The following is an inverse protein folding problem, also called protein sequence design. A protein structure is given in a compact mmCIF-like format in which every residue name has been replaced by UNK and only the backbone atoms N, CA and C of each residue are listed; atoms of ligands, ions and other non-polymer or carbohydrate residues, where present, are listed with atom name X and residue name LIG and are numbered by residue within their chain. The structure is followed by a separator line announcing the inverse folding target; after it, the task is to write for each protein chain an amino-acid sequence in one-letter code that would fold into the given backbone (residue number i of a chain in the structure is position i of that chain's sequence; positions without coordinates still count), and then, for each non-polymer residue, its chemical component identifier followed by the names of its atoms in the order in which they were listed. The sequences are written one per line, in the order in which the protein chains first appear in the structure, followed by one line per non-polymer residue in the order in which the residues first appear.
data_IF_848731758556
#
_entry.id   IF_848731758556
#
_cell.length_a   1.000
_cell.length_b   1.000
_cell.length_c   1.000
_cell.angle_alpha   90.00
_cell.angle_beta   90.00
_cell.angle_gamma   90.00
#
_symmetry.space_group_name_H-M   'P 1'
#
loop_
_entity.id
_entity.type
_entity.pdbx_description
1 polymer ?
#
# COMPACT_ATOMS: atom_id res chain seq x y z
N UNK A 1 -16.36 -39.13 8.50
CA UNK A 1 -17.00 -37.47 8.48
C UNK A 1 -16.42 -37.21 10.09
N UNK A 2 -16.41 -38.23 11.37
CA UNK A 2 -16.02 -37.78 12.24
C UNK A 2 -14.60 -37.55 12.56
N UNK A 3 -13.82 -38.00 11.96
CA UNK A 3 -11.93 -37.60 11.63
C UNK A 3 -12.00 -36.51 11.08
N UNK A 4 -12.65 -35.92 10.68
CA UNK A 4 -12.58 -34.81 9.34
C UNK A 4 -13.10 -33.98 10.52
N UNK A 5 -13.75 -33.28 11.47
CA UNK A 5 -14.88 -32.86 12.40
C UNK A 5 -13.57 -32.25 13.37
N UNK A 6 -12.78 -33.22 13.55
CA UNK A 6 -12.19 -33.34 14.85
C UNK A 6 -10.63 -32.72 14.51
N UNK A 7 -10.37 -32.92 13.30
CA UNK A 7 -9.12 -32.34 12.99
C UNK A 7 -9.29 -30.75 12.68
N UNK A 8 -10.34 -30.23 12.37
CA UNK A 8 -10.56 -28.81 11.46
C UNK A 8 -10.98 -28.04 13.17
N UNK A 9 -11.47 -28.83 14.13
CA UNK A 9 -11.94 -28.07 15.28
C UNK A 9 -10.29 -27.75 15.98
N UNK A 10 -9.14 -29.20 16.23
CA UNK A 10 -7.64 -29.24 16.51
C UNK A 10 -7.69 -27.87 16.10
N UNK A 11 -7.34 -27.84 14.23
CA UNK A 11 -6.80 -26.64 13.87
C UNK A 11 -6.66 -25.27 14.50
N UNK A 12 -8.37 -24.89 15.10
CA UNK A 12 -8.47 -23.67 15.15
C UNK A 12 -8.43 -23.13 16.67
N UNK A 13 -8.26 -24.44 17.65
CA UNK A 13 -7.86 -24.28 19.32
C UNK A 13 -5.76 -24.38 18.90
N UNK A 14 -5.58 -24.98 18.19
CA UNK A 14 -4.22 -24.46 17.83
C UNK A 14 -3.41 -23.46 17.37
N UNK A 15 -4.24 -23.31 16.46
CA UNK A 15 -3.29 -21.28 15.79
C UNK A 15 -3.81 -20.28 16.65
N UNK A 16 -4.49 -20.33 17.74
CA UNK A 16 -4.52 -19.13 18.54
C UNK A 16 -3.83 -19.70 20.06
N UNK A 17 -3.26 -20.22 20.13
CA UNK A 17 -2.30 -21.00 21.32
C UNK A 17 -1.06 -20.39 21.55
N UNK A 18 -0.58 -19.41 22.55
CA UNK A 18 0.83 -18.11 22.72
C UNK A 18 0.72 -17.48 21.22
N UNK A 19 -0.14 -17.34 20.34
CA UNK A 19 0.13 -16.10 19.57
C UNK A 19 -0.26 -14.51 19.95
N UNK A 20 -0.21 -13.25 19.78
CA UNK A 20 -0.23 -11.99 20.18
C UNK A 20 -1.71 -12.19 19.85
N UNK A 21 -2.55 -11.16 21.14
CA UNK A 21 -4.29 -10.75 20.68
C UNK A 21 -4.28 -10.03 19.58
N UNK A 22 -5.41 -10.47 18.68
CA UNK A 22 -5.65 -9.95 17.58
C UNK A 22 -7.21 -9.61 17.19
N UNK A 23 -7.71 -8.89 17.33
CA UNK A 23 -9.41 -8.67 16.47
C UNK A 23 -9.63 -9.19 15.59
N UNK A 24 -8.28 -9.13 14.60
CA UNK A 24 -8.33 -9.52 13.05
C UNK A 24 -8.60 -11.40 13.52
N UNK A 25 -7.56 -11.42 14.23
CA UNK A 25 -7.60 -12.95 14.04
C UNK A 25 -8.71 -13.97 14.39
N UNK A 26 -9.40 -13.03 15.87
CA UNK A 26 -10.78 -13.49 16.49
C UNK A 26 -11.98 -13.30 14.99
N UNK A 27 -12.01 -12.23 14.73
CA UNK A 27 -13.04 -11.89 13.21
C UNK A 27 -12.86 -13.23 12.40
N UNK A 28 -11.59 -13.56 11.93
CA UNK A 28 -11.74 -14.72 11.00
C UNK A 28 -12.17 -16.04 11.64
N UNK A 29 -11.85 -16.20 12.70
CA UNK A 29 -12.40 -17.44 13.24
C UNK A 29 -13.83 -17.26 13.41
N UNK A 30 -14.79 -16.34 14.27
CA UNK A 30 -15.55 -15.63 13.92
C UNK A 30 -16.53 -16.20 12.41
N UNK A 31 -15.77 -15.76 11.60
CA UNK A 31 -16.00 -15.61 10.27
C UNK A 31 -15.76 -17.42 9.91
N UNK A 32 -14.95 -18.12 10.28
CA UNK A 32 -15.01 -19.67 10.11
C UNK A 32 -16.06 -20.21 10.76
N UNK A 33 -16.79 -19.91 11.72
CA UNK A 33 -17.63 -20.79 12.52
C UNK A 33 -19.01 -20.63 12.07
N UNK A 34 -18.75 -19.28 11.42
CA UNK A 34 -20.40 -18.82 10.68
C UNK A 34 -20.45 -19.41 9.57
N UNK A 35 -19.31 -19.38 8.39
CA UNK A 35 -19.34 -20.03 7.23
C UNK A 35 -19.69 -21.69 7.31
N UNK A 36 -19.35 -22.75 8.19
CA UNK A 36 -19.51 -23.76 8.81
C UNK A 36 -21.03 -24.20 9.60
N UNK A 37 -21.20 -23.23 10.10
CA UNK A 37 -23.35 -22.94 10.70
C UNK A 37 -23.88 -23.00 9.51
N UNK A 38 -23.45 -22.27 8.38
CA UNK A 38 -24.32 -21.89 7.40
C UNK A 38 -24.42 -22.90 6.07
N UNK A 39 -22.78 -24.18 6.36
CA UNK A 39 -22.64 -25.06 5.70
C UNK A 39 -23.18 -26.36 5.68
N UNK A 40 -23.45 -26.24 7.29
CA UNK A 40 -23.87 -27.53 8.28
C UNK A 40 -25.57 -27.26 8.20
N UNK A 41 -26.17 -25.71 7.73
CA UNK A 41 -27.52 -25.86 7.82
C UNK A 41 -27.97 -25.47 9.47
N UNK A 42 -26.87 -24.85 10.00
CA UNK A 42 -27.49 -24.37 11.32
C UNK A 42 -28.03 -22.70 11.59
N UNK A 43 -29.12 -22.59 10.77
CA UNK A 43 -29.76 -21.24 10.60
C UNK A 43 -29.61 -20.26 11.51
N UNK A 44 -29.67 -20.26 12.96
CA UNK A 44 -29.46 -19.71 13.85
C UNK A 44 -28.18 -20.39 15.07
N UNK A 45 -27.12 -19.41 15.00
CA UNK A 45 -26.24 -19.76 15.72
C UNK A 45 -25.78 -18.61 16.55
N UNK A 46 -25.96 -18.32 18.09
CA UNK A 46 -25.02 -17.22 18.43
C UNK A 46 -23.69 -17.62 18.75
N UNK A 47 -22.52 -17.40 18.09
CA UNK A 47 -21.21 -17.19 18.20
C UNK A 47 -20.72 -15.79 18.85
N UNK A 48 -20.27 -16.09 20.38
CA UNK A 48 -19.52 -15.22 21.16
C UNK A 48 -18.24 -15.75 21.45
N UNK A 49 -17.36 -14.27 21.72
CA UNK A 49 -16.31 -14.95 22.49
C UNK A 49 -16.10 -14.09 24.22
N UNK A 50 -16.23 -15.02 25.22
CA UNK A 50 -15.77 -14.29 26.35
C UNK A 50 -14.07 -14.13 26.54
N UNK A 51 -13.27 -13.33 26.98
CA UNK A 51 -12.17 -13.08 27.28
C UNK A 51 -11.69 -12.92 28.33
N UNK A 52 -10.98 -13.65 28.87
CA UNK A 52 -10.52 -13.37 30.61
C UNK A 52 -8.74 -13.16 30.89
N UNK A 53 -8.65 -12.14 31.29
CA UNK A 53 -7.30 -11.56 31.19
C UNK A 53 -6.62 -12.07 32.77
N UNK A 54 -5.58 -12.61 32.21
CA UNK A 54 -4.64 -12.81 33.56
C UNK A 54 -3.76 -12.92 33.15
N UNK A 55 -2.90 -11.37 34.15
CA UNK A 55 -1.35 -11.18 34.12
C UNK A 55 -1.04 -10.49 32.46
N UNK A 56 -0.47 -11.61 32.14
CA UNK A 56 0.47 -10.90 30.61
C UNK A 56 -0.46 -11.70 29.51
N UNK A 57 -2.00 -12.42 29.92
CA UNK A 57 -2.06 -13.44 29.12
C UNK A 57 -3.58 -12.85 28.87
N UNK A 58 -4.60 -13.55 27.48
CA UNK A 58 -5.94 -13.48 27.68
C UNK A 58 -5.97 -15.10 27.20
N UNK A 59 -7.19 -15.06 27.90
CA UNK A 59 -7.16 -16.74 27.34
C UNK A 59 -9.35 -16.23 26.78
N UNK A 60 -9.40 -16.99 25.44
CA UNK A 60 -10.60 -16.79 24.60
C UNK A 60 -11.11 -17.82 24.89
N UNK A 61 -12.38 -17.72 25.26
CA UNK A 61 -13.92 -18.98 25.40
C UNK A 61 -14.55 -18.49 24.20
N UNK A 62 -14.49 -19.46 22.82
CA UNK A 62 -15.65 -19.41 22.16
C UNK A 62 -16.85 -20.10 22.61
N UNK A 63 -18.29 -19.65 22.51
CA UNK A 63 -19.23 -20.06 22.59
C UNK A 63 -20.13 -20.13 21.83
N UNK A 64 -20.83 -20.96 20.98
CA UNK A 64 -21.29 -21.52 20.01
C UNK A 64 -22.88 -22.08 20.75
N UNK A 65 -24.01 -21.43 20.37
CA UNK A 65 -25.29 -21.66 20.92
C UNK A 65 -25.92 -21.79 19.82
N UNK A 66 -26.88 -22.76 19.74
CA UNK A 66 -27.84 -23.27 18.45
C UNK A 66 -29.36 -22.55 19.09
N UNK A 67 -29.92 -21.39 18.42
CA UNK A 67 -31.12 -20.32 19.13
C UNK A 67 -32.36 -20.69 18.28
N UNK A 68 -33.38 -20.41 18.36
CA UNK A 68 -34.25 -20.68 17.82
C UNK A 68 -34.41 -19.74 16.53
N UNK A 69 -34.47 -20.28 15.17
CA UNK A 69 -34.61 -18.60 13.87
C UNK A 69 -35.55 -17.98 14.18
N UNK A 70 -35.02 -16.85 14.59
CA UNK A 70 -35.80 -15.22 14.40
C UNK A 70 -34.88 -14.83 13.30
N UNK A 71 -36.10 -14.15 12.35
CA UNK A 71 -35.53 -13.29 11.44
C UNK A 71 -35.10 -11.73 11.36
N UNK A 72 -34.81 -11.28 10.27
CA UNK A 72 -34.76 -9.54 10.31
C UNK A 72 -36.13 -9.12 9.50
N UNK A 73 -36.53 -8.28 10.54
CA UNK A 73 -37.91 -7.84 10.10
C UNK A 73 -37.22 -6.64 9.39
N UNK A 74 -36.86 -5.29 10.30
CA UNK A 74 -36.63 -4.06 9.46
C UNK A 74 -34.95 -3.76 9.99
N UNK A 75 -34.41 -3.34 9.71
CA UNK A 75 -32.86 -2.51 9.20
C UNK A 75 -33.29 -0.59 9.46
N UNK A 76 -33.42 -0.18 10.37
CA UNK A 76 -33.24 1.03 10.68
C UNK A 76 -32.43 1.91 10.80
N UNK A 77 -31.79 2.68 9.94
CA UNK A 77 -30.12 3.72 9.89
C UNK A 77 -30.72 4.93 10.09
N UNK A 78 -30.45 5.74 11.25
CA UNK A 78 -30.39 7.10 11.79
C UNK A 78 -29.15 7.85 12.07
N UNK A 79 -28.99 8.96 11.81
CA UNK A 79 -27.89 10.20 11.91
C UNK A 79 -27.14 10.59 11.24
N UNK A 80 -27.26 9.58 9.41
CA UNK A 80 -26.68 9.78 8.77
C UNK A 80 -26.93 10.71 7.68
N UNK A 81 -26.41 12.48 8.35
CA UNK A 81 -27.10 13.35 7.75
C UNK A 81 -26.09 14.04 6.23
N UNK A 82 -24.78 13.24 5.96
CA UNK A 82 -24.28 13.52 4.92
C UNK A 82 -23.97 12.19 3.89
N UNK A 83 -23.52 11.28 4.87
CA UNK A 83 -23.09 9.51 4.30
C UNK A 83 -25.00 9.01 3.83
N UNK A 84 -24.87 9.08 2.44
CA UNK A 84 -25.81 7.74 2.14
C UNK A 84 -25.85 6.70 2.53
N UNK A 85 -27.37 6.89 2.93
CA UNK A 85 -27.70 5.34 3.76
C UNK A 85 -27.13 4.15 2.86
N UNK A 86 -27.31 4.19 1.47
CA UNK A 86 -26.79 2.47 0.34
C UNK A 86 -25.23 2.32 1.03
N UNK A 87 -24.61 3.77 1.48
CA UNK A 87 -23.01 3.44 1.92
C UNK A 87 -23.27 2.65 3.07
N UNK A 88 -23.73 3.14 4.21
CA UNK A 88 -24.24 1.89 5.03
C UNK A 88 -24.55 0.54 5.48
N UNK A 89 -25.57 0.54 4.69
CA UNK A 89 -26.21 -0.81 4.09
C UNK A 89 -25.39 -1.88 3.14
N UNK A 90 -24.07 -0.85 2.68
CA UNK A 90 -23.44 -1.57 2.04
C UNK A 90 -22.69 -2.88 2.72
N UNK A 91 -21.99 -2.21 4.43
CA UNK A 91 -21.85 -2.97 4.98
C UNK A 91 -22.16 -3.98 5.72
N UNK A 92 -23.32 -4.19 5.33
CA UNK A 92 -24.67 -5.28 6.12
C UNK A 92 -24.13 -6.37 5.50
N UNK A 93 -24.00 -7.23 6.26
CA UNK A 93 -24.09 -8.59 6.09
C UNK A 93 -25.25 -9.74 6.41
N UNK A 94 -26.16 -8.52 6.48
CA UNK A 94 -27.54 -9.24 7.00
C UNK A 94 -28.49 -8.41 6.23
N UNK A 95 -29.49 -8.70 5.48
CA UNK A 95 -30.84 -8.08 4.89
C UNK A 95 -32.26 -8.62 5.74
N UNK A 96 -33.30 -7.39 5.11
CA UNK A 96 -34.49 -7.54 6.09
C UNK A 96 -34.51 -9.00 5.44
N UNK A 97 -35.51 -9.72 5.96
CA UNK A 97 -35.50 -11.25 5.79
C UNK A 97 -34.84 -12.39 5.86
N UNK A 98 -33.63 -11.89 6.68
CA UNK A 98 -32.61 -12.88 6.74
C UNK A 98 -32.73 -13.65 8.08
N UNK A 99 -32.15 -15.00 8.20
CA UNK A 99 -32.06 -14.96 9.89
C UNK A 99 -31.28 -14.34 10.64
N UNK A 100 -31.73 -13.92 11.84
CA UNK A 100 -30.66 -13.20 12.39
C UNK A 100 -29.71 -13.78 13.02
N UNK A 101 -28.32 -13.74 12.47
CA UNK A 101 -26.92 -14.12 13.12
C UNK A 101 -26.05 -13.04 13.49
N UNK A 102 -25.84 -13.36 14.99
CA UNK A 102 -25.11 -12.31 16.03
C UNK A 102 -23.94 -11.95 15.45
N UNK A 103 -22.74 -13.11 14.75
CA UNK A 103 -21.84 -12.67 14.05
C UNK A 103 -21.70 -12.04 13.23
N UNK A 104 -22.79 -12.44 12.17
CA UNK A 104 -23.01 -11.03 10.63
C UNK A 104 -22.98 -10.28 11.36
N UNK A 105 -24.28 -9.81 12.05
CA UNK A 105 -24.38 -8.55 12.71
C UNK A 105 -23.29 -7.79 13.08
N UNK A 106 -22.40 -8.68 14.01
CA UNK A 106 -21.51 -7.76 14.88
C UNK A 106 -20.25 -7.31 13.68
N UNK A 107 -19.97 -8.23 12.87
CA UNK A 107 -19.13 -8.00 11.82
C UNK A 107 -20.02 -7.12 10.86
N UNK A 108 -21.23 -7.13 10.75
CA UNK A 108 -21.90 -5.48 10.27
C UNK A 108 -21.36 -4.59 10.51
N UNK A 109 -21.50 -4.48 11.84
CA UNK A 109 -21.25 -2.80 12.85
C UNK A 109 -19.81 -2.75 12.25
N UNK A 110 -18.84 -3.70 12.66
CA UNK A 110 -17.27 -3.57 12.95
C UNK A 110 -16.98 -3.07 11.32
N UNK A 111 -17.98 -3.52 10.48
CA UNK A 111 -17.24 -2.93 8.84
C UNK A 111 -17.90 -1.24 8.84
N UNK A 112 -19.41 -1.06 9.35
CA UNK A 112 -19.57 0.26 9.46
C UNK A 112 -18.21 1.14 10.58
N UNK A 113 -17.97 0.78 11.30
CA UNK A 113 -17.07 1.23 12.20
C UNK A 113 -15.40 1.00 11.50
N UNK A 114 -15.39 0.37 10.60
CA UNK A 114 -13.95 0.32 9.73
C UNK A 114 -13.90 1.56 8.72
N UNK A 115 -15.39 2.16 8.16
CA UNK A 115 -15.49 3.20 7.08
C UNK A 115 -14.57 4.39 7.99
N UNK A 116 -14.28 4.71 9.07
CA UNK A 116 -14.07 5.80 9.82
C UNK A 116 -14.96 7.22 9.55
N UNK A 117 -16.07 7.01 8.90
CA UNK A 117 -17.00 7.91 8.46
C UNK A 117 -17.99 9.17 10.07
N UNK A 118 -17.62 7.52 10.93
CA UNK A 118 -18.22 7.94 12.11
C UNK A 118 -17.45 8.11 13.67
N UNK A 119 -18.05 9.06 14.29
CA UNK A 119 -17.54 9.06 15.73
C UNK A 119 -17.99 7.98 16.45
N UNK A 120 -19.04 7.25 16.42
CA UNK A 120 -19.92 7.00 16.78
C UNK A 120 -21.00 5.52 16.15
N UNK A 121 -21.12 4.49 16.52
CA UNK A 121 -22.37 3.71 15.96
C UNK A 121 -22.43 2.81 17.60
N UNK A 122 -23.59 3.29 17.23
CA UNK A 122 -24.59 2.57 18.61
C UNK A 122 -26.28 1.78 17.38
N UNK A 123 -26.28 0.54 18.25
CA UNK A 123 -26.63 -0.22 17.84
C UNK A 123 -28.18 -0.85 19.05
N UNK A 124 -29.53 -0.55 18.76
CA UNK A 124 -30.30 -1.41 19.43
C UNK A 124 -31.46 -2.48 18.38
N UNK A 125 -31.64 -3.39 19.67
CA UNK A 125 -31.98 -4.63 18.99
C UNK A 125 -33.30 -4.99 19.71
N UNK A 126 -34.47 -4.30 19.01
CA UNK A 126 -35.90 -5.02 19.40
C UNK A 126 -36.62 -6.44 19.54
N UNK A 127 -37.18 -6.84 19.89
CA UNK A 127 -38.15 -8.16 19.54
C UNK A 127 -39.27 -7.94 19.49
N UNK A 128 -39.99 -8.41 17.69
CA UNK A 128 -41.17 -7.83 18.02
C UNK A 128 -42.16 -9.10 18.03
N UNK A 129 -42.58 -8.95 19.04
CA UNK A 129 -43.35 -10.30 19.92
C UNK A 129 -44.60 -10.32 18.94
N UNK A 130 -44.89 -9.79 17.84
CA UNK A 130 -46.21 -9.61 17.03
C UNK A 130 -45.65 -10.98 15.79
N UNK A 131 -45.02 -10.75 15.45
CA UNK A 131 -44.16 -11.83 14.27
C UNK A 131 -42.88 -12.71 14.75
N UNK A 132 -42.45 -12.54 16.24
CA UNK A 132 -41.07 -13.10 16.41
C UNK A 132 -40.10 -12.97 15.54
N UNK A 133 -39.76 -11.53 15.34
CA UNK A 133 -38.36 -11.10 14.75
C UNK A 133 -38.12 -9.68 15.09
N UNK A 134 -36.99 -9.35 14.49
CA UNK A 134 -35.88 -8.53 15.01
C UNK A 134 -36.10 -7.08 14.53
N UNK A 135 -36.30 -6.12 15.07
CA UNK A 135 -35.81 -4.78 14.52
C UNK A 135 -34.74 -4.33 14.73
N UNK A 136 -34.20 -3.93 13.84
CA UNK A 136 -32.56 -3.57 13.86
C UNK A 136 -32.44 -1.81 14.16
N UNK A 137 -32.03 -0.86 15.15
CA UNK A 137 -32.02 0.19 14.61
C UNK A 137 -30.20 0.52 14.72
N UNK A 138 -29.56 0.85 13.97
CA UNK A 138 -28.33 1.47 13.80
C UNK A 138 -28.33 3.02 13.69
N UNK A 139 -27.83 3.66 14.86
CA UNK A 139 -27.66 5.05 14.88
C UNK A 139 -26.45 5.33 14.69
N UNK A 140 -25.75 6.73 13.88
CA UNK A 140 -24.40 6.94 13.70
C UNK A 140 -24.15 8.51 14.01
N UNK A 141 -22.91 8.74 14.36
CA UNK A 141 -22.69 9.96 14.87
C UNK A 141 -21.68 10.16 13.90
N UNK A 142 -22.06 10.87 12.78
CA UNK A 142 -20.42 11.48 11.79
C UNK A 142 -19.67 12.45 12.38
N UNK A 143 -18.54 12.40 11.47
CA UNK A 143 -17.14 13.29 11.63
C UNK A 143 -16.59 13.82 10.73
N UNK A 144 -16.16 14.60 10.58
CA UNK A 144 -15.50 15.53 9.47
C UNK A 144 -14.66 14.35 8.94
N UNK A 145 -14.59 13.68 7.76
CA UNK A 145 -13.64 13.26 6.62
C UNK A 145 -12.70 13.58 5.65
N UNK A 146 -13.12 15.02 5.97
CA UNK A 146 -11.47 15.63 5.51
C UNK A 146 -10.59 16.16 5.67
N UNK A 147 -9.28 16.22 4.94
CA UNK A 147 -8.63 16.45 5.88
C UNK A 147 -6.99 17.05 4.88
N UNK A 148 -7.15 18.71 4.99
CA UNK A 148 -5.81 19.31 4.27
C UNK A 148 -4.66 19.07 5.31
N UNK A 149 -3.49 18.66 3.51
CA UNK A 149 -2.31 18.75 4.40
C UNK A 149 -1.41 19.84 3.57
N UNK A 150 -0.42 20.21 4.46
CA UNK A 150 0.62 20.84 3.93
C UNK A 150 1.47 20.53 4.45
N UNK A 151 2.78 20.10 3.74
CA UNK A 151 4.18 20.24 4.49
C UNK A 151 5.27 20.54 3.58
N UNK A 152 6.55 20.72 3.98
CA UNK A 152 7.71 21.07 3.54
C UNK A 152 8.93 19.72 4.38
N UNK A 153 9.65 19.08 3.34
CA UNK A 153 11.03 17.91 3.41
C UNK A 153 11.94 19.29 3.18
N UNK A 154 13.27 18.76 4.06
CA UNK A 154 14.44 19.18 4.09
C UNK A 154 14.77 17.94 4.42
N UNK A 155 15.81 17.86 3.17
CA UNK A 155 16.80 16.98 3.70
C UNK A 155 18.35 17.09 2.25
N UNK A 156 18.97 16.15 2.29
CA UNK A 156 20.33 16.01 1.36
C UNK A 156 20.11 16.40 -0.18
N UNK A 157 18.90 15.62 -0.26
CA UNK A 157 18.34 15.36 -1.59
C UNK A 157 17.52 16.84 -2.02
N UNK A 158 17.89 18.24 -1.39
CA UNK A 158 16.90 19.11 -1.40
C UNK A 158 15.65 19.05 -0.96
N UNK A 159 15.07 20.82 -1.15
CA UNK A 159 13.59 20.63 -0.21
C UNK A 159 12.17 20.29 -1.47
N UNK A 160 11.46 19.87 -0.14
CA UNK A 160 10.49 19.35 -1.21
C UNK A 160 8.68 20.24 -0.79
N UNK A 161 8.17 20.63 -0.74
CA UNK A 161 6.72 21.26 -0.54
C UNK A 161 5.48 20.35 -1.28
N UNK A 162 5.04 19.80 -0.38
CA UNK A 162 3.56 19.38 -0.66
C UNK A 162 2.48 20.16 0.17
N UNK A 163 1.31 20.08 -1.48
CA UNK A 163 -0.12 20.48 -0.79
C UNK A 163 -1.01 19.54 -1.10
N UNK A 164 -2.18 19.07 -0.08
CA UNK A 164 -2.88 18.54 -0.62
C UNK A 164 -4.16 17.92 0.41
N UNK A 165 -4.86 18.11 -0.34
CA UNK A 165 -6.67 17.61 0.02
C UNK A 165 -7.01 16.12 0.46
N UNK A 166 -7.43 15.50 0.99
CA UNK A 166 -8.23 13.88 1.28
C UNK A 166 -9.31 14.15 1.90
N UNK A 167 -10.31 13.34 0.93
CA UNK A 167 -11.45 13.37 1.48
C UNK A 167 -12.23 12.10 1.45
N UNK A 168 -12.64 11.22 2.29
CA UNK A 168 -12.64 10.03 2.62
C UNK A 168 -13.99 9.38 2.01
N UNK A 169 -15.00 10.03 1.91
CA UNK A 169 -16.44 10.13 1.86
C UNK A 169 -16.83 11.69 1.21
N UNK A 170 -16.16 11.83 -0.11
CA UNK A 170 -16.70 12.71 -1.02
C UNK A 170 -18.16 12.45 -1.46
N UNK A 171 -18.84 13.43 -1.42
CA UNK A 171 -20.38 13.79 -1.65
C UNK A 171 -21.32 12.69 -0.47
N UNK A 172 -20.67 12.33 0.56
CA UNK A 172 -21.71 11.13 1.35
C UNK A 172 -21.33 10.22 0.61
N UNK A 173 -20.68 9.57 -0.69
CA UNK A 173 -20.67 8.75 -1.16
C UNK A 173 -19.74 7.10 -1.15
N UNK A 174 -18.95 7.74 0.05
CA UNK A 174 -18.06 6.65 0.16
C UNK A 174 -16.75 6.38 -0.78
N UNK A 175 -16.60 7.56 -1.41
CA UNK A 175 -15.85 7.70 -2.24
C UNK A 175 -14.80 8.19 -1.95
N UNK A 176 -13.40 8.12 -1.93
CA UNK A 176 -12.29 8.81 -1.22
C UNK A 176 -12.03 9.62 -2.93
N UNK A 177 -11.36 10.88 -2.69
CA UNK A 177 -10.50 12.15 -3.53
C UNK A 177 -9.34 11.90 -2.24
N UNK A 178 -8.40 12.05 -3.32
CA UNK A 178 -7.34 12.63 -2.72
C UNK A 178 -6.21 13.52 -4.03
N UNK A 179 -5.95 14.43 -3.64
CA UNK A 179 -5.64 15.60 -4.61
C UNK A 179 -4.32 16.33 -4.11
N UNK A 180 -3.35 16.20 -4.78
CA UNK A 180 -1.62 16.00 -4.13
C UNK A 180 -1.01 17.14 -5.05
N UNK A 181 -0.19 17.84 -4.63
CA UNK A 181 1.15 18.87 -5.30
C UNK A 181 2.00 18.70 -4.66
N UNK A 182 3.61 18.09 -4.90
CA UNK A 182 4.66 18.12 -5.06
C UNK A 182 5.48 19.27 -5.15
N UNK A 183 6.18 19.66 -4.95
CA UNK A 183 6.70 21.08 -5.72
C UNK A 183 8.24 20.86 -4.88
N UNK A 184 9.39 20.45 -5.98
CA UNK A 184 10.84 20.21 -5.75
C UNK A 184 11.53 21.23 -6.32
N UNK A 185 12.81 21.19 -6.49
CA UNK A 185 13.89 22.17 -7.02
C UNK A 185 14.01 21.85 -8.59
N UNK A 186 13.81 20.51 -8.72
CA UNK A 186 13.86 19.80 -10.58
C UNK A 186 12.18 19.69 -10.79
N UNK A 187 11.50 19.52 -9.87
CA UNK A 187 9.93 18.70 -10.18
C UNK A 187 8.86 19.16 -9.97
N UNK A 188 7.79 19.71 -10.76
CA UNK A 188 6.50 19.52 -9.95
C UNK A 188 5.79 18.56 -10.43
N UNK A 189 4.78 18.00 -9.56
CA UNK A 189 4.19 16.75 -9.77
C UNK A 189 2.59 16.92 -8.96
N UNK A 190 1.42 16.86 -9.35
CA UNK A 190 0.47 16.79 -9.38
C UNK A 190 -0.17 15.70 -9.87
N UNK A 191 -1.02 15.13 -8.92
CA UNK A 191 -1.91 13.71 -8.75
C UNK A 191 -3.62 13.99 -8.28
N UNK A 192 -4.45 14.02 -8.68
CA UNK A 192 -5.70 13.65 -8.44
C UNK A 192 -6.00 12.07 -8.52
N UNK A 193 -6.72 11.75 -7.13
CA UNK A 193 -7.02 10.48 -7.15
C UNK A 193 -8.78 10.03 -6.66
N UNK A 194 -9.57 9.35 -7.50
CA UNK A 194 -10.79 8.98 -6.92
C UNK A 194 -11.28 8.02 -7.09
N UNK A 195 -11.17 7.28 -6.05
CA UNK A 195 -11.43 5.73 -5.58
C UNK A 195 -13.24 5.46 -4.54
N UNK A 196 -13.72 4.78 -5.69
CA UNK A 196 -14.79 4.05 -5.07
C UNK A 196 -14.46 2.61 -4.77
N UNK A 197 -14.46 1.86 -3.46
CA UNK A 197 -13.74 0.82 -3.01
C UNK A 197 -15.10 0.03 -3.37
N UNK A 198 -16.43 0.40 -3.71
CA UNK A 198 -17.18 -0.76 -3.33
C UNK A 198 -18.31 -0.35 -4.64
N UNK A 199 -17.98 -0.40 -6.06
CA UNK A 199 -18.51 -0.29 -7.08
C UNK A 199 -19.58 -0.74 -7.32
N UNK A 200 -21.23 -0.06 -7.36
CA UNK A 200 -22.48 -0.95 -7.45
C UNK A 200 -22.19 -2.16 -6.86
N UNK A 201 -22.17 -2.42 -5.11
CA UNK A 201 -22.24 -3.52 -4.58
C UNK A 201 -21.09 -4.97 -4.71
N UNK A 202 -20.49 -4.57 -5.74
CA UNK A 202 -19.75 -6.14 -6.48
C UNK A 202 -18.70 -5.79 -5.54
N UNK A 203 -17.88 -5.36 -4.01
CA UNK A 203 -16.73 -5.43 -3.78
C UNK A 203 -15.54 -5.39 -4.72
N UNK A 204 -16.01 -4.69 -5.79
CA UNK A 204 -14.98 -4.19 -6.68
C UNK A 204 -14.44 -3.09 -6.32
N UNK A 205 -13.20 -2.53 -6.56
CA UNK A 205 -13.13 -0.94 -6.20
C UNK A 205 -13.05 -0.48 -7.85
N UNK A 206 -13.13 0.81 -7.89
CA UNK A 206 -12.87 1.14 -9.38
C UNK A 206 -12.48 2.24 -8.64
N UNK A 207 -11.19 2.98 -9.44
CA UNK A 207 -10.37 3.99 -9.06
C UNK A 207 -9.62 4.70 -10.67
N UNK A 208 -9.73 5.95 -10.96
CA UNK A 208 -9.61 6.91 -11.44
C UNK A 208 -8.19 7.90 -10.90
N UNK A 209 -7.47 8.29 -11.88
CA UNK A 209 -6.19 8.76 -11.49
C UNK A 209 -5.98 9.76 -12.32
N UNK A 210 -5.74 10.79 -12.35
CA UNK A 210 -4.94 12.13 -13.32
C UNK A 210 -3.98 12.63 -12.32
N UNK A 211 -2.84 12.66 -13.57
CA UNK A 211 -1.81 12.99 -12.69
C UNK A 211 -0.83 13.85 -14.34
N UNK A 212 -0.18 14.58 -13.61
CA UNK A 212 1.04 15.52 -14.19
C UNK A 212 2.10 15.73 -13.73
N UNK A 213 3.14 15.63 -14.32
CA UNK A 213 4.47 15.29 -13.83
C UNK A 213 5.47 16.43 -14.40
N UNK A 214 6.23 17.41 -14.04
CA UNK A 214 7.39 18.26 -15.19
C UNK A 214 8.78 17.98 -14.19
N UNK A 215 9.95 17.23 -14.84
CA UNK A 215 10.51 17.38 -14.24
C UNK A 215 12.23 18.60 -15.34
N UNK A 216 12.38 19.28 -14.39
CA UNK A 216 13.16 20.12 -15.71
C UNK A 216 14.64 19.68 -14.74
N UNK A 217 15.61 19.15 -16.31
CA UNK A 217 17.04 19.22 -15.86
C UNK A 217 17.43 19.99 -16.66
N UNK A 218 17.00 21.08 -17.64
CA UNK A 218 17.95 21.87 -18.85
C UNK A 218 19.35 22.76 -17.84
N UNK A 219 19.33 22.96 -17.24
CA UNK A 219 20.89 23.29 -16.19
C UNK A 219 21.66 22.51 -16.21
N UNK A 220 20.72 21.60 -15.75
CA UNK A 220 22.54 20.23 -15.61
C UNK A 220 22.44 18.96 -16.03
N UNK A 221 21.53 18.63 -17.07
CA UNK A 221 21.53 17.54 -18.15
C UNK A 221 21.10 17.85 -19.67
N UNK A 222 20.57 19.27 -20.08
CA UNK A 222 20.17 19.51 -20.76
C UNK A 222 18.79 19.37 -21.53
N UNK A 223 18.19 18.32 -20.80
CA UNK A 223 16.63 17.75 -20.94
C UNK A 223 15.73 18.75 -19.89
N UNK A 224 14.02 18.47 -20.64
CA UNK A 224 13.10 19.09 -19.53
C UNK A 224 11.92 17.70 -20.22
N UNK A 225 11.45 17.05 -18.93
CA UNK A 225 10.20 16.35 -19.61
C UNK A 225 9.01 17.04 -18.59
N UNK A 226 7.89 16.72 -19.26
CA UNK A 226 6.38 17.11 -19.13
C UNK A 226 5.76 15.79 -19.25
N UNK A 227 5.25 14.53 -18.39
CA UNK A 227 3.96 14.35 -18.47
C UNK A 227 2.99 14.54 -18.33
N UNK A 228 1.33 14.66 -18.53
CA UNK A 228 0.21 14.22 -18.10
C UNK A 228 -0.29 13.20 -18.51
N UNK A 229 -1.45 12.33 -17.90
CA UNK A 229 -1.98 11.46 -18.20
C UNK A 229 -3.13 11.07 -17.18
N UNK A 230 -4.13 10.02 -17.16
CA UNK A 230 -4.97 9.40 -17.08
C UNK A 230 -5.29 8.00 -16.61
N UNK A 231 -5.50 7.57 -15.28
CA UNK A 231 -5.26 6.05 -15.31
C UNK A 231 -6.75 5.75 -14.69
N UNK A 232 -7.41 4.80 -15.41
CA UNK A 232 -8.81 4.02 -15.16
C UNK A 232 -8.60 2.86 -15.18
N UNK A 233 -8.81 2.38 -13.58
CA UNK A 233 -8.70 0.40 -13.10
C UNK A 233 -9.78 0.63 -12.05
N UNK A 234 -10.16 -1.02 -11.84
CA UNK A 234 -10.44 -1.78 -10.86
C UNK A 234 -9.66 -2.87 -10.08
N UNK A 235 -9.35 -3.02 -8.81
CA UNK A 235 -9.27 -3.92 -8.55
C UNK A 235 -10.17 -4.80 -7.43
N UNK A 236 -9.56 -5.72 -7.08
CA UNK A 236 -10.84 -6.78 -6.25
C UNK A 236 -9.78 -8.05 -5.37
N UNK A 237 -10.59 -8.62 -4.40
CA UNK A 237 -9.84 -9.70 -3.95
C UNK A 237 -10.69 -10.93 -5.32
N UNK A 238 -9.82 -11.69 -5.30
CA UNK A 238 -10.03 -12.78 -5.91
C UNK A 238 -10.19 -14.05 -5.03
N UNK A 239 -9.67 -14.36 -4.21
CA UNK A 239 -9.23 -15.31 -2.85
C UNK A 239 -8.64 -14.45 -1.86
N UNK A 240 -8.66 -15.17 -0.60
CA UNK A 240 -8.02 -14.94 0.63
C UNK A 240 -6.95 -13.53 0.53
N UNK A 241 -6.62 -12.78 0.62
CA UNK A 241 -5.41 -12.06 0.81
C UNK A 241 -5.37 -12.20 -0.52
N UNK A 242 -5.52 -12.12 -1.14
CA UNK A 242 -4.53 -11.92 -2.94
C UNK A 242 -5.79 -11.08 -3.91
N UNK A 243 -5.37 -9.98 -4.41
CA UNK A 243 -6.21 -9.11 -5.12
C UNK A 243 -5.20 -8.84 -6.25
N UNK A 244 -6.15 -8.77 -7.23
CA UNK A 244 -6.33 -8.40 -8.76
C UNK A 244 -6.74 -7.05 -9.20
N UNK A 245 -5.69 -6.78 -9.72
CA UNK A 245 -5.67 -5.08 -10.77
C UNK A 245 -5.38 -5.13 -11.74
N UNK A 246 -6.55 -4.40 -12.67
CA UNK A 246 -6.08 -3.95 -13.73
C UNK A 246 -6.69 -2.47 -14.04
N UNK A 247 -5.98 -1.92 -15.07
CA UNK A 247 -6.35 -0.61 -15.58
C UNK A 247 -5.20 -0.19 -16.86
N UNK A 248 -6.10 1.01 -17.17
CA UNK A 248 -5.75 1.75 -18.93
C UNK A 248 -4.77 3.08 -18.54
N UNK A 249 -3.83 2.77 -18.40
CA UNK A 249 -3.07 4.17 -18.49
C UNK A 249 -3.02 4.95 -19.77
N UNK A 250 -3.09 6.35 -19.90
CA UNK A 250 -3.26 6.93 -21.28
C UNK A 250 -1.97 8.02 -20.53
N UNK A 251 -1.09 8.28 -21.67
CA UNK A 251 -0.23 9.34 -21.23
C UNK A 251 0.53 10.30 -22.33
N UNK A 252 0.06 11.31 -22.36
CA UNK A 252 1.01 12.76 -23.19
C UNK A 252 2.43 13.24 -22.78
N UNK A 253 3.47 12.43 -23.33
CA UNK A 253 4.46 13.10 -22.78
C UNK A 253 5.41 14.24 -23.95
N UNK A 254 6.01 15.76 -23.31
CA UNK A 254 7.27 15.96 -24.30
C UNK A 254 8.43 16.10 -23.60
N UNK A 255 9.02 15.86 -24.56
CA UNK A 255 10.45 16.04 -24.21
C UNK A 255 11.35 16.99 -24.94
N UNK A 256 11.83 17.76 -23.99
CA UNK A 256 12.51 19.26 -25.01
C UNK A 256 13.97 18.88 -24.22
N UNK A 257 14.77 19.57 -25.25
CA UNK A 257 16.64 19.61 -25.39
C UNK A 257 16.95 20.70 -25.40
N UNK A 258 18.15 20.52 -24.94
CA UNK A 258 18.73 22.00 -25.61
C UNK A 258 20.25 21.82 -25.78
N UNK A 259 21.42 22.44 -26.70
CA UNK A 259 22.89 22.53 -26.66
C UNK A 259 23.29 21.44 -25.95
N UNK A 260 23.01 21.28 -24.64
CA UNK A 260 24.11 20.81 -23.54
C UNK A 260 23.73 19.33 -23.40
N UNK A 261 22.56 19.04 -23.80
CA UNK A 261 21.98 17.64 -23.97
C UNK A 261 23.02 16.46 -24.79
N UNK A 262 23.23 15.18 -24.51
CA UNK A 262 23.91 14.24 -25.53
C UNK A 262 22.82 14.22 -26.56
N UNK A 263 23.98 13.56 -27.44
CA UNK A 263 23.15 13.36 -28.85
C UNK A 263 22.61 12.10 -28.85
N UNK A 264 22.44 11.30 -27.50
CA UNK A 264 21.13 10.32 -27.59
C UNK A 264 19.72 11.00 -26.70
N UNK A 265 20.21 11.50 -25.74
CA UNK A 265 18.94 12.67 -25.36
C UNK A 265 18.22 13.39 -26.65
N UNK A 266 19.52 13.90 -27.38
CA UNK A 266 18.51 15.03 -28.58
C UNK A 266 17.58 13.68 -29.73
N UNK A 267 18.49 12.44 -29.29
CA UNK A 267 17.01 11.38 -30.72
C UNK A 267 16.00 11.79 -29.97
N UNK A 268 15.97 11.59 -28.26
CA UNK A 268 14.19 11.25 -28.10
C UNK A 268 13.80 12.57 -27.82
N UNK A 269 14.10 13.88 -28.52
CA UNK A 269 13.05 14.93 -28.29
C UNK A 269 11.95 14.57 -29.15
N UNK A 270 11.07 15.06 -28.43
CA UNK A 270 9.80 14.93 -29.33
C UNK A 270 8.02 14.62 -27.91
N UNK A 271 6.94 14.65 -28.63
CA UNK A 271 5.55 14.27 -27.75
C UNK A 271 5.26 13.13 -28.20
N UNK A 272 4.75 12.12 -27.25
CA UNK A 272 4.40 11.48 -27.07
C UNK A 272 3.21 10.64 -26.70
N UNK A 273 2.73 9.85 -27.54
CA UNK A 273 0.83 9.58 -26.88
C UNK A 273 1.34 8.02 -26.56
N UNK A 274 0.95 7.59 -25.00
CA UNK A 274 1.17 6.30 -24.93
C UNK A 274 -0.35 5.63 -24.15
N UNK A 275 -0.36 4.53 -24.60
CA UNK A 275 -1.36 3.82 -23.37
C UNK A 275 -0.88 2.27 -23.38
N UNK A 276 -1.23 2.09 -21.82
CA UNK A 276 -0.75 0.92 -21.57
C UNK A 276 -2.02 0.00 -21.21
N UNK A 277 -2.08 -1.14 -20.59
CA UNK A 277 -2.51 -2.37 -20.04
C UNK A 277 -2.07 -2.63 -18.60
N UNK A 278 -2.23 -2.24 -17.87
CA UNK A 278 -2.32 -2.34 -16.66
C UNK A 278 -2.35 -3.56 -15.95
N UNK A 279 -1.41 -4.67 -15.42
CA UNK A 279 -2.00 -5.50 -14.66
C UNK A 279 -1.20 -5.76 -13.36
N UNK A 280 -1.78 -5.51 -12.37
CA UNK A 280 -1.06 -6.13 -11.11
C UNK A 280 -1.65 -7.06 -9.84
N UNK A 281 -1.13 -7.91 -9.95
CA UNK A 281 -1.06 -9.16 -8.26
C UNK A 281 -0.29 -9.18 -7.39
N UNK A 282 -0.94 -8.71 -6.45
CA UNK A 282 -0.77 -8.25 -4.80
C UNK A 282 -1.36 -9.63 -3.81
N UNK A 283 0.15 -10.58 -3.09
CA UNK A 283 -0.14 -11.16 -2.17
C UNK A 283 -0.10 -10.87 -0.87
N UNK A 284 -0.91 -10.41 0.61
CA UNK A 284 -0.93 -10.09 1.15
C UNK A 284 -0.94 -10.60 2.40
N UNK A 285 0.31 -11.25 3.31
CA UNK A 285 -0.18 -12.20 3.87
C UNK A 285 0.35 -11.40 5.64
N UNK A 286 0.73 -10.08 5.36
CA UNK A 286 1.17 -9.33 6.50
C UNK A 286 0.11 -9.22 8.12
N UNK A 287 0.44 -9.29 9.11
CA UNK A 287 -0.35 -9.71 9.89
C UNK A 287 -0.73 -8.05 10.00
N UNK A 288 -0.37 -7.14 9.86
CA UNK A 288 -0.71 -5.41 9.69
C UNK A 288 -0.05 -4.73 8.46
N UNK A 289 -0.93 -3.94 8.08
CA UNK A 289 0.19 -3.29 7.15
C UNK A 289 0.60 -2.54 7.17
N UNK A 290 0.66 -2.00 8.76
CA UNK A 290 1.79 -0.61 9.01
C UNK A 290 2.54 -1.61 10.37
N UNK A 291 3.66 -1.10 11.03
CA UNK A 291 4.70 -2.19 11.88
C UNK A 291 4.46 -3.22 11.74
N UNK A 292 4.49 -4.19 10.28
CA UNK A 292 4.49 -5.21 10.25
C UNK A 292 5.85 -6.00 11.12
N UNK A 293 4.88 -7.20 11.98
CA UNK A 293 6.03 -8.33 12.52
C UNK A 293 6.51 -9.30 11.97
N UNK A 294 4.93 -9.61 11.21
CA UNK A 294 5.01 -11.28 10.83
C UNK A 294 4.52 -11.43 9.68
N UNK A 295 5.07 -12.17 8.57
CA UNK A 295 4.10 -12.37 7.43
C UNK A 295 4.90 -12.18 6.16
N UNK A 296 4.68 -12.05 5.11
CA UNK A 296 4.71 -11.84 4.02
C UNK A 296 4.40 -11.08 2.96
N UNK A 297 4.50 -10.37 1.91
CA UNK A 297 3.59 -9.65 0.44
C UNK A 297 4.77 -9.78 -0.43
N UNK A 298 4.14 -10.66 -1.54
CA UNK A 298 4.19 -10.24 -2.90
C UNK A 298 3.81 -9.81 -3.56
N UNK A 299 4.07 -8.41 -4.76
CA UNK A 299 3.35 -7.98 -5.67
C UNK A 299 4.26 -8.11 -7.07
N UNK A 300 3.57 -8.34 -7.98
CA UNK A 300 3.84 -8.25 -9.29
C UNK A 300 3.06 -7.22 -10.13
N UNK A 301 3.87 -6.48 -10.43
CA UNK A 301 3.17 -5.47 -11.52
C UNK A 301 3.24 -5.56 -13.20
N UNK A 302 2.81 -5.32 -14.47
CA UNK A 302 3.01 -4.92 -15.71
C UNK A 302 2.54 -4.07 -16.29
N UNK A 303 3.07 -3.67 -17.19
CA UNK A 303 2.09 -2.10 -17.94
C UNK A 303 2.73 -2.82 -19.65
N UNK A 304 1.56 -3.29 -19.79
CA UNK A 304 1.99 -3.66 -21.41
C UNK A 304 1.29 -2.80 -22.36
N UNK A 305 2.19 -2.18 -23.45
CA UNK A 305 2.08 -1.22 -24.42
C UNK A 305 0.89 -1.93 -25.59
N UNK A 306 -0.45 -1.09 -25.19
CA UNK A 306 -1.17 -1.33 -26.12
C UNK A 306 -1.28 -0.29 -27.43
N UNK A 307 -1.00 0.63 -27.44
CA UNK A 307 -0.72 1.77 -28.43
C UNK A 307 0.52 2.94 -27.88
N UNK A 308 1.94 2.71 -28.43
CA UNK A 308 2.83 3.79 -27.84
C UNK A 308 3.76 3.49 -28.84
N UNK A 309 4.46 4.46 -28.68
CA UNK A 309 5.55 4.82 -30.26
C UNK A 309 6.44 4.12 -29.51
N UNK A 310 7.10 3.64 -28.61
CA UNK A 310 8.29 3.38 -28.42
C UNK A 310 8.25 1.23 -27.63
N UNK A 311 6.71 1.00 -27.57
CA UNK A 311 6.60 -0.03 -27.10
C UNK A 311 7.05 -0.47 -26.01
N UNK A 312 7.15 0.13 -24.82
CA UNK A 312 7.89 -0.08 -23.71
C UNK A 312 7.10 -0.88 -22.64
N UNK A 313 7.31 -2.34 -22.16
CA UNK A 313 6.94 -3.27 -21.40
C UNK A 313 7.71 -2.84 -19.99
N UNK A 314 7.26 -3.06 -19.08
CA UNK A 314 7.57 -2.82 -17.34
C UNK A 314 7.30 -3.43 -16.82
N UNK A 315 7.93 -4.27 -16.08
CA UNK A 315 8.02 -5.42 -14.83
C UNK A 315 8.19 -4.96 -13.58
N UNK A 316 7.27 -5.50 -12.95
CA UNK A 316 7.77 -4.96 -11.26
C UNK A 316 7.47 -6.26 -10.86
N UNK A 317 8.43 -6.62 -9.60
CA UNK A 317 8.18 -7.39 -8.77
C UNK A 317 8.74 -6.94 -7.51
N UNK A 318 8.08 -7.06 -6.24
CA UNK A 318 8.49 -6.50 -4.96
C UNK A 318 7.86 -7.81 -3.93
N UNK A 319 8.95 -8.51 -3.17
CA UNK A 319 9.12 -9.86 -2.46
C UNK A 319 9.32 -9.31 -0.91
N UNK A 320 8.55 -9.55 0.11
CA UNK A 320 9.03 -8.89 1.67
C UNK A 320 8.47 -9.75 2.37
N UNK A 321 9.81 -10.15 3.41
CA UNK A 321 9.37 -11.03 4.32
C UNK A 321 9.52 -10.52 5.87
N UNK A 322 8.95 -10.93 6.81
CA UNK A 322 9.17 -10.41 8.30
C UNK A 322 9.12 -11.31 9.04
N UNK A 323 10.04 -11.19 9.67
CA UNK A 323 10.09 -12.46 10.98
C UNK A 323 9.82 -11.94 12.42
N UNK A 324 9.33 -12.01 13.02
CA UNK A 324 10.15 -11.82 14.54
C UNK A 324 10.63 -12.76 15.25
N UNK A 325 12.24 -12.48 15.77
CA UNK A 325 12.59 -13.71 16.15
C UNK A 325 12.68 -13.41 17.63
N UNK A 326 13.34 -12.52 18.30
CA UNK A 326 12.59 -11.97 19.52
C UNK A 326 11.76 -10.76 19.94
N UNK A 327 10.42 -11.09 20.96
CA UNK A 327 9.92 -9.64 21.05
C UNK A 327 10.40 -8.35 20.42
N UNK A 328 9.78 -7.62 19.94
CA UNK A 328 9.69 -6.43 19.45
C UNK A 328 10.91 -6.30 18.10
N UNK A 329 11.47 -7.28 18.43
CA UNK A 329 12.91 -7.21 17.09
C UNK A 329 12.46 -8.40 15.84
N UNK A 330 12.19 -7.24 14.96
CA UNK A 330 11.85 -7.77 13.33
C UNK A 330 12.65 -7.86 12.57
N UNK A 331 13.18 -8.76 12.18
CA UNK A 331 13.65 -8.80 10.76
C UNK A 331 13.04 -9.04 9.57
N UNK A 332 13.40 -7.67 8.54
CA UNK A 332 12.94 -7.46 7.37
C UNK A 332 13.88 -8.07 6.59
N UNK A 333 13.34 -8.85 5.35
CA UNK A 333 14.35 -8.74 3.91
C UNK A 333 13.05 -8.09 2.81
N UNK A 334 13.56 -7.83 1.79
CA UNK A 334 12.95 -7.46 0.67
C UNK A 334 13.81 -7.41 -0.30
N UNK A 335 13.41 -8.30 -1.57
CA UNK A 335 13.89 -8.37 -2.82
C UNK A 335 13.04 -7.29 -3.49
N UNK A 336 13.62 -6.47 -4.36
CA UNK A 336 12.70 -5.85 -5.64
C UNK A 336 13.43 -6.02 -6.63
N UNK A 337 12.93 -5.83 -8.06
CA UNK A 337 13.45 -5.67 -9.29
C UNK A 337 12.07 -4.88 -10.51
N UNK A 338 13.01 -4.13 -10.99
CA UNK A 338 12.04 -3.81 -12.12
C UNK A 338 12.75 -3.59 -13.42
N UNK A 339 12.19 -3.75 -14.09
CA UNK A 339 12.76 -3.64 -15.93
C UNK A 339 11.49 -3.00 -16.70
N UNK A 340 12.46 -2.14 -17.87
CA UNK A 340 11.86 -1.44 -18.94
C UNK A 340 12.38 -1.88 -20.10
N UNK A 341 11.64 -2.39 -21.32
CA UNK A 341 12.55 -2.83 -22.40
C UNK A 341 11.79 -2.61 -23.45
N UNK A 342 12.15 -1.82 -24.47
CA UNK A 342 10.95 -2.04 -25.93
C UNK A 342 10.55 -3.03 -26.40
N UNK A 343 9.64 -3.78 -26.48
CA UNK A 343 9.68 -4.46 -27.45
C UNK A 343 9.30 -4.72 -29.11
N UNK A 344 9.56 -3.05 -29.50
CA UNK A 344 9.38 -3.60 -30.84
C UNK A 344 11.18 -2.96 -31.41
N UNK A 345 12.34 -2.70 -30.43
CA UNK A 345 13.52 -2.64 -30.48
C UNK A 345 13.78 -1.38 -30.44
N UNK A 346 13.59 -0.24 -30.32
CA UNK A 346 13.83 1.07 -30.16
C UNK A 346 14.55 1.25 -29.14
N UNK A 347 14.95 2.55 -28.66
CA UNK A 347 15.63 2.78 -27.49
C UNK A 347 14.06 2.94 -26.33
N UNK A 348 14.29 3.17 -25.02
CA UNK A 348 13.04 3.34 -24.34
C UNK A 348 13.62 5.27 -24.24
N UNK A 349 12.23 5.21 -23.70
CA UNK A 349 12.42 6.96 -23.70
C UNK A 349 13.23 7.83 -21.89
N UNK A 350 13.55 8.87 -21.99
CA UNK A 350 13.99 9.23 -20.98
C UNK A 350 13.30 9.15 -19.77
N UNK A 351 12.26 9.27 -19.33
CA UNK A 351 11.44 8.93 -18.83
C UNK A 351 10.88 7.54 -18.40
N UNK A 352 11.33 6.69 -18.93
CA UNK A 352 10.98 5.28 -19.02
C UNK A 352 12.25 4.47 -18.29
N UNK A 353 13.41 4.91 -18.23
CA UNK A 353 14.61 5.08 -17.76
C UNK A 353 14.39 4.47 -16.19
N UNK A 354 14.91 3.77 -15.41
CA UNK A 354 15.12 3.04 -14.34
C UNK A 354 16.21 3.52 -13.81
N UNK A 355 15.58 4.50 -12.55
CA UNK A 355 16.59 5.22 -11.33
C UNK A 355 16.13 4.30 -10.10
N UNK A 356 17.27 3.59 -9.02
CA UNK A 356 16.76 3.13 -7.76
C UNK A 356 16.36 3.87 -6.63
N UNK A 357 15.26 3.74 -6.33
CA UNK A 357 14.54 4.37 -5.06
C UNK A 357 15.71 4.67 -3.84
N UNK A 358 15.79 5.72 -3.48
CA UNK A 358 16.86 6.09 -2.31
C UNK A 358 16.99 5.64 -1.55
N UNK A 359 15.50 4.89 -0.82
CA UNK A 359 15.23 3.97 0.29
C UNK A 359 15.64 2.34 -0.17
N UNK A 360 16.28 2.42 -1.37
CA UNK A 360 16.74 0.59 -1.79
C UNK A 360 18.05 0.84 -1.76
N UNK A 361 18.89 1.48 -1.75
CA UNK A 361 20.11 1.90 -1.31
C UNK A 361 21.02 2.93 -0.80
N UNK A 362 20.70 2.49 0.77
CA UNK A 362 21.51 3.92 1.54
C UNK A 362 22.91 3.55 1.21
N UNK A 363 23.57 4.75 1.67
CA UNK A 363 24.65 5.06 1.52
C UNK A 363 25.56 5.56 -0.01
N UNK A 364 24.35 5.76 -1.02
CA UNK A 364 24.48 6.16 -1.80
C UNK A 364 23.59 7.33 -2.20
N UNK A 365 23.89 8.68 -3.21
CA UNK A 365 23.57 9.40 -3.44
C UNK A 365 22.56 9.16 -4.25
N UNK A 366 21.27 9.82 -4.58
CA UNK A 366 19.79 9.32 -5.24
C UNK A 366 20.36 9.36 -6.50
N UNK A 367 20.28 8.79 -7.42
CA UNK A 367 20.45 9.12 -9.00
C UNK A 367 21.75 9.23 -9.35
N UNK A 368 22.52 9.02 -8.89
CA UNK A 368 23.89 9.07 -8.73
C UNK A 368 24.61 7.47 -9.25
N UNK A 369 23.85 6.37 -9.02
CA UNK A 369 24.80 5.19 -9.36
C UNK A 369 24.15 4.48 -10.96
N UNK A 370 25.00 3.49 -11.22
CA UNK A 370 24.91 3.17 -12.71
C UNK A 370 25.32 3.42 -13.86
N UNK A 371 24.69 3.33 -15.24
CA UNK A 371 25.06 4.28 -16.40
C UNK A 371 24.84 5.68 -16.52
N UNK A 372 26.33 5.97 -17.43
CA UNK A 372 26.67 7.19 -17.63
C UNK A 372 26.85 7.43 -19.03
N UNK A 373 25.95 8.80 -19.49
CA UNK A 373 26.65 8.90 -20.47
C UNK A 373 27.00 10.57 -20.47
N UNK A 374 28.48 10.50 -20.62
CA UNK A 374 29.15 11.91 -20.08
C UNK A 374 29.33 11.79 -18.56
N UNK A 375 28.70 13.07 -18.13
CA UNK A 375 28.34 13.37 -16.47
C UNK A 375 27.34 13.19 -16.79
N UNK A 376 26.31 12.75 -17.20
CA UNK A 376 25.57 12.29 -16.42
C UNK A 376 24.62 10.94 -16.10
N UNK A 377 24.21 11.07 -15.25
CA UNK A 377 23.25 9.40 -14.93
C UNK A 377 22.22 9.38 -15.84
N UNK A 378 22.38 8.03 -16.77
CA UNK A 378 21.10 7.91 -17.66
C UNK A 378 20.06 6.84 -16.73
N UNK A 379 19.92 6.25 -15.68
CA UNK A 379 19.69 5.39 -15.53
C UNK A 379 19.86 4.06 -16.29
N UNK A 380 19.07 2.84 -15.97
CA UNK A 380 19.25 1.56 -16.69
C UNK A 380 18.08 1.38 -17.54
N UNK A 381 18.35 -0.14 -17.87
CA UNK A 381 16.60 -0.60 -18.27
C UNK A 381 16.25 -1.51 -17.24
N UNK A 382 17.09 -1.86 -15.89
CA UNK A 382 17.21 -2.97 -15.36
C UNK A 382 17.75 -2.43 -14.42
N UNK A 383 16.84 -2.46 -12.57
CA UNK A 383 17.13 -2.39 -11.75
C UNK A 383 16.93 -3.65 -10.58
N UNK A 384 17.68 -3.48 -9.68
CA UNK A 384 17.44 -4.75 -8.50
C UNK A 384 17.75 -4.26 -7.14
N UNK A 385 17.19 -4.46 -5.87
CA UNK A 385 17.75 -4.32 -4.86
C UNK A 385 17.26 -5.51 -3.71
N UNK A 386 18.47 -6.17 -2.97
CA UNK A 386 18.16 -6.94 -1.64
C UNK A 386 18.51 -6.21 -0.31
N UNK A 387 17.27 -6.21 0.45
CA UNK A 387 17.42 -5.10 1.50
C UNK A 387 16.87 -6.26 3.05
N UNK A 388 18.15 -5.74 3.30
CA UNK A 388 17.92 -6.16 4.91
C UNK A 388 17.69 -5.59 5.98
N UNK A 389 17.02 -5.01 7.02
CA UNK A 389 16.90 -4.57 8.49
C UNK A 389 16.54 -5.26 9.50
N UNK A 390 16.99 -4.90 10.59
CA UNK A 390 16.81 -5.74 11.77
C UNK A 390 16.47 -4.34 12.73
N UNK A 391 15.34 -4.34 13.63
CA UNK A 391 15.20 -3.29 14.63
C UNK A 391 16.02 -4.25 15.63
N UNK A 392 16.62 -2.69 16.31
CA UNK A 392 17.32 -2.72 17.46
C UNK A 392 16.37 -2.86 18.46
N UNK A 393 17.21 -3.33 19.85
CA UNK A 393 16.24 -2.82 21.05
C UNK A 393 16.08 -1.62 21.74
N UNK A 394 15.08 -1.33 22.02
CA UNK A 394 15.34 0.38 22.38
C UNK A 394 15.68 0.86 23.71
N UNK A 395 16.74 1.05 23.17
CA UNK A 395 17.96 1.61 24.21
C UNK A 395 17.80 2.26 25.03
N UNK A 396 16.34 3.31 24.59
CA UNK A 396 15.52 4.06 25.79
C UNK A 396 14.15 3.52 26.03
N UNK A 397 14.07 3.19 27.48
CA UNK A 397 13.05 2.16 27.70
C UNK A 397 11.75 3.01 27.69
N UNK A 398 11.76 3.94 27.10
CA UNK A 398 10.47 4.73 27.09
C UNK A 398 10.21 5.50 25.99
N UNK A 399 10.73 5.16 25.23
CA UNK A 399 10.67 5.47 23.66
C UNK A 399 9.67 5.03 22.59
N UNK A 400 8.12 5.55 22.54
CA UNK A 400 7.44 4.96 21.72
C UNK A 400 7.56 5.75 20.44
N UNK A 401 8.61 6.31 20.49
CA UNK A 401 8.71 7.85 19.13
C UNK A 401 9.77 7.47 18.33
N UNK A 402 10.52 6.84 18.69
CA UNK A 402 12.23 6.34 18.07
C UNK A 402 11.98 4.89 17.87
N UNK A 403 12.25 5.08 16.21
CA UNK A 403 12.94 3.13 15.80
C UNK A 403 14.01 2.81 14.97
N UNK A 404 14.89 2.10 15.56
CA UNK A 404 16.68 2.34 15.32
C UNK A 404 16.89 1.28 15.01
N UNK A 405 17.32 0.84 13.31
CA UNK A 405 17.41 -0.27 12.56
C UNK A 405 18.90 -0.22 12.37
N UNK A 406 19.18 -1.56 12.63
CA UNK A 406 20.47 -2.03 11.11
C UNK A 406 19.92 -2.32 10.35
N UNK A 407 20.75 -2.22 8.98
CA UNK A 407 20.66 -2.52 7.57
C UNK A 407 21.93 -3.09 6.92
N UNK A 408 21.54 -3.46 5.54
CA UNK A 408 22.36 -4.22 4.27
C UNK A 408 21.86 -3.87 3.47
N UNK A 409 22.05 -3.38 2.90
CA UNK A 409 21.57 -3.23 1.03
C UNK A 409 22.55 -3.65 0.33
N UNK A 410 21.40 -4.44 -0.71
CA UNK A 410 22.43 -4.87 -1.81
C UNK A 410 21.79 -4.30 -3.33
N UNK A 411 22.57 -4.06 -4.60
CA UNK A 411 21.22 -3.21 -5.67
C UNK A 411 22.38 -3.21 -6.66
N UNK A 412 22.08 -3.21 -7.63
CA UNK A 412 22.42 -2.75 -8.90
C UNK A 412 21.30 -1.76 -9.68
N UNK A 413 21.56 -1.26 -10.56
CA UNK A 413 21.15 -0.59 -11.52
C UNK A 413 21.92 -1.08 -13.77
N UNK A 414 21.55 -1.42 -14.26
CA UNK A 414 22.19 -1.88 -15.69
C UNK A 414 21.37 -1.97 -16.99
N UNK A 415 22.25 -1.86 -17.64
CA UNK A 415 21.71 -2.07 -19.23
C UNK A 415 21.15 -0.86 -20.01
N UNK A 416 21.67 -0.79 -20.86
CA UNK A 416 21.29 0.50 -21.76
C UNK A 416 21.00 -0.03 -23.50
N UNK A 417 20.10 0.64 -23.98
CA UNK A 417 19.40 -0.08 -24.94
C UNK A 417 20.10 0.54 -26.27
N UNK A 418 21.05 1.51 -26.07
CA UNK A 418 22.20 2.40 -26.71
C UNK A 418 23.57 2.47 -26.64
N UNK A 419 24.61 2.74 -27.57
CA UNK A 419 25.54 2.97 -28.12
C UNK A 419 26.51 2.11 -26.80
N UNK A 420 27.28 1.43 -27.04
CA UNK A 420 28.18 1.00 -26.12
C UNK A 420 29.70 1.65 -25.81
N UNK A 421 30.10 3.03 -26.20
CA UNK A 421 30.87 3.84 -25.43
C UNK A 421 30.21 4.57 -24.42
N UNK A 422 29.68 3.74 -23.63
CA UNK A 422 29.05 4.46 -22.51
C UNK A 422 30.10 3.96 -20.98
N UNK A 423 29.88 4.71 -20.08
CA UNK A 423 30.62 3.96 -18.87
C UNK A 423 29.15 3.18 -18.45
N UNK A 424 29.25 1.93 -18.39
CA UNK A 424 28.81 0.80 -17.86
C UNK A 424 29.34 0.64 -16.48
N UNK A 425 28.46 0.89 -15.41
CA UNK A 425 29.05 0.15 -14.27
C UNK A 425 27.99 -1.17 -13.76
N UNK A 426 28.47 -2.36 -13.95
CA UNK A 426 27.88 -3.64 -13.82
C UNK A 426 28.40 -4.00 -12.39
N UNK A 427 28.62 -3.11 -11.80
CA UNK A 427 29.05 -3.85 -10.23
C UNK A 427 28.04 -3.82 -9.66
N UNK A 428 27.83 -5.32 -8.69
CA UNK A 428 26.87 -5.17 -7.92
C UNK A 428 27.37 -3.52 -6.41
N UNK A 429 26.84 -3.03 -6.24
CA UNK A 429 26.71 -1.90 -4.87
C UNK A 429 26.12 -2.57 -3.47
N UNK A 430 26.75 -2.29 -2.95
CA UNK A 430 26.29 -3.06 -1.21
C UNK A 430 26.37 -1.53 -0.30
N UNK A 431 25.77 -1.37 0.99
CA UNK A 431 26.49 -0.52 1.68
C UNK A 431 25.45 -0.89 3.26
N UNK A 432 26.24 -0.80 4.34
CA UNK A 432 25.71 -1.28 5.66
C UNK A 432 25.90 -0.14 6.49
N UNK A 433 24.50 -0.39 7.32
CA UNK A 433 24.90 1.20 7.92
C UNK A 433 23.39 0.99 9.06
N UNK A 434 22.86 2.12 9.95
CA UNK A 434 22.09 2.25 11.21
C UNK A 434 20.86 3.60 10.37
N UNK A 435 19.91 3.24 10.72
CA UNK A 435 18.85 4.11 10.54
C UNK A 435 17.83 4.42 12.08
N UNK A 436 17.61 5.85 11.56
CA UNK A 436 16.90 6.19 12.81
C UNK A 436 15.99 7.37 12.40
N UNK A 437 14.42 6.19 12.63
CA UNK A 437 12.98 7.02 12.53
C UNK A 437 12.54 7.74 13.65
N UNK A 438 12.63 9.30 14.07
CA UNK A 438 11.99 9.63 15.01
C UNK A 438 11.08 10.92 14.64
N UNK A 439 9.55 9.83 15.53
CA UNK A 439 8.84 11.01 15.06
C UNK A 439 8.54 12.19 16.32
N UNK A 440 9.22 13.13 15.73
CA UNK A 440 9.18 14.41 16.53
C UNK A 440 8.15 15.07 16.41
N UNK A 441 7.78 16.08 17.61
CA UNK A 441 6.56 16.89 17.41
C UNK A 441 6.54 18.24 16.25
N UNK A 442 7.50 18.08 15.58
CA UNK A 442 7.85 19.13 14.40
C UNK A 442 7.53 18.19 13.48
N UNK A 443 7.66 16.96 13.26
CA UNK A 443 7.22 15.80 12.08
C UNK A 443 7.76 14.69 11.76
N UNK A 444 7.64 13.70 11.13
CA UNK A 444 8.83 12.86 11.86
C UNK A 444 10.33 12.88 10.61
N UNK A 445 11.22 12.69 11.68
CA UNK A 445 12.89 12.45 11.11
C UNK A 445 13.40 11.12 10.58
N UNK A 446 14.10 11.14 9.43
CA UNK A 446 14.67 9.84 9.46
C UNK A 446 15.97 10.43 9.19
N UNK A 447 16.96 9.87 9.88
CA UNK A 447 18.44 9.73 9.84
C UNK A 447 19.03 8.04 9.49
N UNK A 448 20.11 8.68 8.63
CA UNK A 448 20.86 7.57 7.85
C UNK A 448 22.13 7.38 8.15
N UNK A 449 22.95 6.66 8.54
CA UNK A 449 24.72 6.71 8.78
C UNK A 449 25.03 5.18 7.92
N UNK A 450 25.83 5.45 6.99
CA UNK A 450 26.00 4.34 5.96
C UNK A 450 27.28 4.37 5.93
N UNK A 451 27.98 3.19 5.58
CA UNK A 451 29.30 2.99 4.60
C UNK A 451 28.69 2.19 3.37
N UNK A 452 29.54 2.60 2.55
CA UNK A 452 29.47 1.65 1.51
C UNK A 452 30.24 0.29 1.57
N UNK A 453 30.15 -0.60 1.14
CA UNK A 453 30.97 -1.76 0.89
C UNK A 453 31.60 -2.26 -0.14
N UNK A 454 31.13 -2.02 -0.99
CA UNK A 454 31.26 -2.10 -2.81
C UNK A 454 30.45 -1.07 -3.48
N UNK A 455 31.49 -0.38 -4.59
CA UNK A 455 30.40 0.58 -4.96
C UNK A 455 31.30 0.10 -6.78
N UNK A 456 30.56 1.44 -7.33
CA UNK A 456 31.61 1.48 -9.41
C UNK A 456 32.56 2.41 -9.11
N UNK A 457 33.25 3.05 -9.98
CA UNK A 457 34.39 3.85 -10.19
C UNK A 457 33.71 5.41 -10.25
N UNK A 458 32.47 5.52 -10.85
CA UNK A 458 32.10 6.38 -10.93
C UNK A 458 30.62 6.44 -9.95
N UNK A 459 30.25 5.76 -9.34
CA UNK A 459 28.85 5.85 -7.77
C UNK A 459 29.44 6.69 -7.29
N UNK A 460 28.30 7.95 -6.83
CA UNK A 460 28.34 8.91 -6.26
C UNK A 460 28.14 8.16 -4.55
N UNK A 461 28.96 8.40 -3.28
CA UNK A 461 28.19 7.73 -2.28
C UNK A 461 28.09 9.11 -1.03
N UNK A 462 27.10 8.45 -0.47
CA UNK A 462 26.74 9.53 0.87
C UNK A 462 26.55 8.78 2.27
N UNK A 463 27.85 9.15 3.34
CA UNK A 463 27.77 8.25 4.31
C UNK A 463 26.90 8.71 5.49
N UNK A 464 26.14 10.07 5.02
CA UNK A 464 25.20 10.33 5.64
C UNK A 464 23.71 10.98 5.43
N UNK A 465 22.57 11.03 5.71
CA UNK A 465 21.21 11.45 5.15
C UNK A 465 20.34 11.27 6.08
N UNK A 466 20.20 12.38 5.84
CA UNK A 466 19.09 13.37 6.52
C UNK A 466 17.37 13.55 6.11
N UNK A 467 16.34 13.35 6.39
CA UNK A 467 15.14 13.82 6.19
C UNK A 467 14.16 14.69 7.17
N UNK A 468 13.81 15.60 7.05
CA UNK A 468 12.72 15.78 7.72
C UNK A 468 11.46 16.30 7.27
N UNK A 469 10.30 16.22 7.69
CA UNK A 469 8.90 16.30 6.90
C UNK A 469 8.15 15.14 6.47
N UNK A 470 7.01 15.24 6.13
CA UNK A 470 6.03 14.05 5.58
C UNK A 470 6.56 13.15 4.08
N UNK A 471 7.15 13.65 3.51
CA UNK A 471 7.84 12.74 2.42
C UNK A 471 8.67 11.98 2.14
N UNK A 472 8.64 10.97 3.24
CA UNK A 472 9.10 9.44 3.09
C UNK A 472 8.63 8.24 2.07
#
# INVERSE_FOLDING_TARGET
HDRYRRQRQMCIRDSLKGEPYSINTIDKILKKINDISIYEQYVSTEAYVEESVYEDKIDLKFVIKETDTVFVDKINIFGNNVTKESVIRNQLELDEGDPFNEVLFTRSINNIKSLNFFKDVKTDIQNNNENETKIITINVEEKPTGEIMAGAGFGTSGTTTTFGVKENNYLGSGISLDAKLNLSEESIKGKMSLNNPNFNNSNKSIYTNIQSSETDRLTDFGYKTNKTGFTLGTEFEYFDDFFLGMGVNSYYESIKTDSTASSQQKKLKGNYFDNFLSLNFDYDKRNQKFQTTQGFRNYFATDLPIVSETNTLSNTFIISSYIEYIDNHVLKSSFYFKNSNSISGDNIKLSERLYLPSNRLRGFESGKIGPKDGNDFIGGNYISSLNFSSDVPKLLENSQTTDLKIFLDIANVWGVDYDASLEKSDDIKSAVGIGLDWFSPIGPMNFTLSQHLSKGSNDVTESFRFNLGTTF
#
